data_IF_885310251195
#
_entry.id   IF_885310251195
#
_cell.length_a   1.000
_cell.length_b   1.000
_cell.length_c   1.000
_cell.angle_alpha   90.00
_cell.angle_beta   90.00
_cell.angle_gamma   90.00
#
_symmetry.space_group_name_H-M   'P 1'
#
loop_
_entity.id
_entity.type
_entity.pdbx_description
1 polymer ?
#
# COMPACT_ATOMS: atom_id res chain seq x y z
N UNK A 1 -2.49 -4.59 -18.32
CA UNK A 1 -2.53 -3.37 -17.76
C UNK A 1 -3.12 -1.65 -17.63
N UNK A 2 -3.59 -1.70 -16.69
CA UNK A 2 -4.75 -0.94 -16.40
C UNK A 2 -4.10 0.81 -17.31
N UNK A 3 -5.35 1.49 -17.45
CA UNK A 3 -5.36 2.60 -17.85
C UNK A 3 -6.66 3.88 -17.18
N UNK A 4 -6.00 4.77 -16.37
CA UNK A 4 -7.21 5.72 -16.34
C UNK A 4 -7.72 7.08 -16.81
N UNK A 5 -8.26 7.30 -17.35
CA UNK A 5 -9.09 8.81 -18.00
C UNK A 5 -9.61 10.03 -17.52
N UNK A 6 -8.99 10.96 -16.86
CA UNK A 6 -9.69 11.86 -15.99
C UNK A 6 -9.46 13.37 -16.48
N UNK A 7 -10.03 14.45 -16.42
CA UNK A 7 -10.04 15.74 -16.45
C UNK A 7 -9.48 16.26 -15.34
N UNK A 8 -8.29 16.93 -15.79
CA UNK A 8 -7.69 17.71 -14.76
C UNK A 8 -7.86 19.37 -14.96
N UNK A 9 -6.81 20.33 -14.71
CA UNK A 9 -6.83 21.95 -14.70
C UNK A 9 -6.33 22.19 -16.52
N UNK A 10 -5.62 20.94 -16.66
CA UNK A 10 -4.71 21.10 -18.06
C UNK A 10 -5.88 20.50 -18.97
N UNK A 11 -6.94 19.98 -18.90
CA UNK A 11 -7.44 18.66 -20.15
C UNK A 11 -7.75 17.42 -19.50
N UNK A 12 -8.43 16.98 -20.54
CA UNK A 12 -8.33 15.43 -20.60
C UNK A 12 -7.25 14.64 -20.96
N UNK A 13 -6.83 13.71 -19.61
CA UNK A 13 -5.35 13.09 -19.42
C UNK A 13 -5.59 11.68 -19.41
N UNK A 14 -4.92 10.94 -19.76
CA UNK A 14 -4.96 9.28 -20.12
C UNK A 14 -3.42 8.63 -18.94
N UNK A 15 -3.59 8.47 -17.82
CA UNK A 15 -2.54 7.34 -17.77
C UNK A 15 -2.48 6.08 -17.30
N UNK A 16 -1.63 5.45 -17.53
CA UNK A 16 -0.83 4.02 -17.39
C UNK A 16 -0.86 3.59 -16.70
N UNK A 17 -1.13 2.90 -15.72
CA UNK A 17 -0.50 2.09 -14.37
C UNK A 17 0.99 1.63 -14.05
N UNK A 18 1.11 1.40 -15.60
CA UNK A 18 2.92 0.83 -15.42
C UNK A 18 3.52 2.55 -15.03
N UNK A 19 3.37 3.72 -15.61
CA UNK A 19 4.09 4.66 -14.80
C UNK A 19 3.91 5.45 -13.78
N UNK A 20 2.82 5.05 -12.99
CA UNK A 20 2.40 4.99 -11.47
C UNK A 20 3.10 4.04 -10.97
N UNK A 21 3.38 2.38 -11.64
CA UNK A 21 4.16 1.64 -11.02
C UNK A 21 5.62 1.82 -10.34
N UNK A 22 5.84 2.66 -11.70
CA UNK A 22 7.34 3.06 -11.95
C UNK A 22 8.04 3.86 -10.57
N UNK A 23 6.88 5.43 -10.51
CA UNK A 23 6.90 5.61 -9.64
C UNK A 23 6.75 5.74 -8.48
N UNK A 24 5.96 4.58 -7.88
CA UNK A 24 5.62 3.88 -6.64
C UNK A 24 7.28 3.33 -6.09
N UNK A 25 8.16 2.47 -7.01
CA UNK A 25 9.41 1.95 -7.38
C UNK A 25 10.13 2.71 -6.63
N UNK A 26 10.00 4.15 -7.27
CA UNK A 26 11.12 4.81 -6.78
C UNK A 26 11.23 5.76 -5.74
N UNK A 27 10.05 6.16 -5.16
CA UNK A 27 9.37 6.79 -4.36
C UNK A 27 9.39 6.32 -2.46
N UNK A 28 9.40 5.30 -2.68
CA UNK A 28 8.98 4.22 -1.44
C UNK A 28 10.37 3.17 -1.21
N UNK A 29 10.10 2.53 -0.21
CA UNK A 29 11.14 2.04 0.71
C UNK A 29 10.66 0.44 -0.02
N UNK A 30 10.17 0.08 -0.70
CA UNK A 30 9.52 -0.83 -1.43
C UNK A 30 9.88 -1.55 -2.10
N UNK A 31 10.08 -3.14 -1.56
CA UNK A 31 10.94 -3.93 -2.11
C UNK A 31 10.53 -4.57 -3.93
N UNK A 32 8.86 -4.45 -3.17
CA UNK A 32 8.14 -5.12 -4.52
C UNK A 32 7.25 -4.10 -4.93
N UNK A 33 6.47 -3.72 -5.76
CA UNK A 33 5.63 -3.05 -6.07
C UNK A 33 5.06 -3.73 -7.90
N UNK A 34 3.95 -4.29 -7.65
CA UNK A 34 2.58 -4.73 -8.84
C UNK A 34 1.68 -4.53 -8.95
N UNK A 35 1.34 -3.74 -10.67
CA UNK A 35 -0.01 -3.42 -10.93
C UNK A 35 -0.56 -5.16 -10.76
N UNK A 36 -2.09 -4.55 -10.10
CA UNK A 36 -3.36 -5.52 -10.03
C UNK A 36 -4.26 -4.92 -10.05
N UNK A 37 -4.21 -3.89 -11.08
CA UNK A 37 -5.47 -2.96 -11.48
C UNK A 37 -6.70 -3.55 -12.17
N UNK A 38 -6.27 -4.63 -13.28
CA UNK A 38 -7.52 -5.44 -13.37
C UNK A 38 -7.81 -6.84 -12.53
N UNK A 39 -7.40 -6.69 -11.03
CA UNK A 39 -8.38 -7.26 -10.28
C UNK A 39 -9.68 -6.82 -10.00
N UNK A 40 -9.98 -5.26 -10.24
CA UNK A 40 -11.31 -4.72 -9.93
C UNK A 40 -11.44 -3.72 -11.36
N UNK A 41 -12.69 -4.08 -11.35
CA UNK A 41 -13.32 -4.02 -12.39
C UNK A 41 -13.77 -2.25 -12.36
N UNK A 42 -13.20 -1.40 -11.58
CA UNK A 42 -13.75 -0.41 -10.92
C UNK A 42 -12.49 0.98 -11.98
N UNK A 43 -13.70 1.63 -12.87
CA UNK A 43 -12.89 3.07 -13.45
C UNK A 43 -12.26 4.18 -12.66
N UNK A 44 -11.20 4.31 -13.22
CA UNK A 44 -10.50 5.33 -12.57
C UNK A 44 -9.66 5.32 -11.13
N UNK A 45 -9.81 3.64 -10.98
CA UNK A 45 -8.93 3.62 -9.65
C UNK A 45 -7.81 2.58 -10.23
N UNK A 46 -6.48 2.59 -9.59
CA UNK A 46 -5.60 1.76 -10.18
C UNK A 46 -4.67 1.19 -8.61
N UNK A 47 -4.71 -0.07 -8.82
CA UNK A 47 -4.26 -1.04 -7.40
C UNK A 47 -3.20 -1.79 -7.32
N UNK A 48 -1.91 -1.40 -6.81
CA UNK A 48 -0.85 -2.15 -6.68
C UNK A 48 -0.83 -2.86 -5.51
N UNK A 49 0.16 -3.83 -5.54
CA UNK A 49 0.25 -5.19 -4.70
C UNK A 49 1.49 -4.55 -4.08
N UNK A 50 2.08 -4.48 -3.33
CA UNK A 50 3.47 -4.17 -2.41
C UNK A 50 3.89 -4.54 -1.82
N UNK A 51 5.45 -4.65 -1.04
CA UNK A 51 6.17 -5.38 0.26
C UNK A 51 7.21 -4.19 0.38
N UNK A 52 6.59 -3.80 1.67
CA UNK A 52 8.03 -3.07 2.56
C UNK A 52 9.58 -3.76 2.22
N UNK A 53 10.42 -2.97 2.26
CA UNK A 53 11.70 -3.40 2.28
C UNK A 53 11.91 -3.57 3.53
N UNK A 54 12.87 -4.49 3.65
CA UNK A 54 12.87 -5.49 5.26
C UNK A 54 13.81 -4.24 6.07
N UNK A 55 14.88 -3.19 5.50
CA UNK A 55 15.43 -2.42 5.96
C UNK A 55 14.89 -1.04 6.45
N UNK A 56 13.80 -0.94 5.78
CA UNK A 56 12.69 0.01 6.55
C UNK A 56 12.69 0.01 7.69
N UNK A 57 11.99 -1.08 8.89
CA UNK A 57 11.97 -1.15 9.76
C UNK A 57 13.57 -2.08 10.42
N UNK A 58 14.51 -2.06 10.47
CA UNK A 58 15.90 -2.26 11.34
C UNK A 58 15.25 -2.41 12.39
N UNK A 59 15.15 -4.07 12.71
CA UNK A 59 14.68 -4.62 14.13
C UNK A 59 16.42 -4.73 13.68
N UNK A 60 16.82 -4.14 14.93
CA UNK A 60 17.83 -4.42 15.92
C UNK A 60 17.69 -6.04 16.23
N UNK A 61 17.98 -6.74 16.02
CA UNK A 61 18.07 -8.39 16.37
C UNK A 61 18.23 -7.99 17.73
N UNK A 62 17.23 -8.35 18.69
CA UNK A 62 17.23 -8.01 20.28
C UNK A 62 17.67 -9.26 20.32
N UNK A 63 18.82 -8.78 21.29
CA UNK A 63 20.01 -9.93 21.60
C UNK A 63 18.88 -10.90 22.40
N UNK A 64 19.33 -12.28 21.86
CA UNK A 64 18.71 -13.72 22.37
C UNK A 64 18.12 -13.37 23.92
N UNK A 65 19.05 -12.79 24.52
CA UNK A 65 19.56 -12.81 26.39
C UNK A 65 17.59 -11.57 26.33
N UNK A 66 17.05 -10.71 25.72
CA UNK A 66 16.27 -10.16 25.61
C UNK A 66 14.57 -10.92 25.50
N UNK A 67 14.83 -12.03 24.75
CA UNK A 67 13.78 -12.58 24.28
C UNK A 67 13.40 -13.81 25.32
N UNK A 68 14.35 -14.41 26.81
CA UNK A 68 14.51 -15.00 27.52
C UNK A 68 13.73 -14.41 28.51
N UNK A 69 13.46 -13.24 28.80
CA UNK A 69 12.96 -12.18 29.89
C UNK A 69 11.61 -11.37 30.21
N UNK A 70 11.63 -11.47 28.65
CA UNK A 70 10.53 -10.59 28.24
C UNK A 70 9.38 -11.44 26.83
N UNK A 71 8.57 -11.71 27.87
CA UNK A 71 7.00 -12.06 26.93
C UNK A 71 6.97 -10.98 25.85
N UNK A 72 7.44 -11.36 24.57
CA UNK A 72 6.78 -10.61 23.36
C UNK A 72 5.41 -10.37 23.40
N UNK A 73 4.23 -10.30 24.21
CA UNK A 73 2.99 -9.66 24.36
C UNK A 73 2.20 -9.11 23.65
N UNK A 74 1.41 -9.18 23.49
CA UNK A 74 -0.32 -8.96 22.37
C UNK A 74 0.24 -7.20 22.22
N UNK A 75 0.70 -6.21 23.53
CA UNK A 75 0.93 -4.94 23.67
C UNK A 75 2.05 -4.47 22.75
N UNK A 76 3.20 -5.23 22.75
CA UNK A 76 4.56 -5.06 22.06
C UNK A 76 4.23 -5.18 20.42
N UNK A 77 3.28 -6.88 20.39
CA UNK A 77 2.66 -6.95 18.64
C UNK A 77 2.35 -5.37 18.09
N UNK A 78 1.32 -5.22 19.32
CA UNK A 78 -0.13 -3.93 18.54
C UNK A 78 0.61 -2.59 18.39
N UNK A 79 2.00 -2.31 19.24
CA UNK A 79 2.47 -1.10 19.12
C UNK A 79 3.65 -1.41 17.54
N UNK A 80 4.11 -2.10 17.21
CA UNK A 80 4.56 -2.10 16.10
C UNK A 80 4.22 -2.66 15.26
N UNK A 81 2.72 -2.62 15.21
CA UNK A 81 1.44 -3.06 14.09
C UNK A 81 1.32 -1.78 13.67
N UNK A 82 0.84 -0.75 15.00
CA UNK A 82 0.72 0.78 14.78
C UNK A 82 1.88 1.75 14.44
N UNK A 83 3.43 1.59 14.58
CA UNK A 83 4.24 1.92 13.56
C UNK A 83 4.71 1.52 12.25
N UNK A 84 4.51 0.86 12.32
CA UNK A 84 4.36 -0.08 10.75
C UNK A 84 3.36 0.94 9.43
N UNK A 85 1.75 0.79 10.49
CA UNK A 85 1.05 1.37 9.57
C UNK A 85 0.92 2.59 9.63
N UNK A 86 1.52 3.54 10.71
CA UNK A 86 1.53 4.82 10.64
C UNK A 86 2.50 5.23 9.44
N UNK A 87 3.72 4.76 9.76
CA UNK A 87 4.81 4.55 8.37
C UNK A 87 4.31 4.39 7.19
N UNK A 88 3.51 3.27 6.92
CA UNK A 88 3.37 3.36 5.25
C UNK A 88 1.91 4.27 5.22
N UNK A 89 1.20 4.70 6.22
CA UNK A 89 0.09 5.90 5.84
C UNK A 89 1.09 7.17 5.53
N UNK A 90 2.11 7.20 5.98
CA UNK A 90 2.60 8.81 5.60
C UNK A 90 3.42 8.58 4.61
N UNK A 91 3.96 7.49 3.85
CA UNK A 91 4.05 7.41 2.62
C UNK A 91 2.98 7.10 1.44
N UNK A 92 1.97 7.26 1.76
CA UNK A 92 0.98 7.03 0.78
C UNK A 92 0.52 8.65 1.23
N UNK A 93 0.48 9.56 2.41
CA UNK A 93 -0.06 10.42 1.96
C UNK A 93 1.15 11.86 0.75
N UNK A 94 2.45 10.97 0.91
CA UNK A 94 3.52 12.03 0.39
C UNK A 94 3.40 11.37 -1.12
N UNK A 95 2.59 10.37 -1.46
CA UNK A 95 2.49 9.86 -2.90
C UNK A 95 1.02 10.56 -3.27
N UNK A 96 0.34 10.70 -2.26
CA UNK A 96 -1.17 11.14 -2.48
C UNK A 96 -1.07 13.40 -2.83
N UNK A 97 0.09 13.47 -1.73
CA UNK A 97 0.57 15.10 -2.62
C UNK A 97 1.31 15.18 -4.28
N UNK A 98 2.19 14.50 -3.88
CA UNK A 98 3.20 14.19 -5.22
C UNK A 98 2.31 13.98 -7.02
N UNK A 99 1.32 12.96 -6.25
CA UNK A 99 0.44 12.35 -7.60
C UNK A 99 -0.65 14.15 -7.69
N UNK A 100 -0.96 14.66 -6.83
CA UNK A 100 -1.73 15.56 -6.98
C UNK A 100 -1.17 17.29 -7.68
N UNK A 101 0.07 16.90 -7.46
CA UNK A 101 0.93 18.26 -7.72
C UNK A 101 1.40 18.09 -8.91
N UNK A 102 1.78 16.56 -9.61
CA UNK A 102 2.12 16.39 -10.95
C UNK A 102 1.29 16.64 -11.68
N UNK A 103 0.01 15.85 -11.57
CA UNK A 103 -1.28 15.87 -11.91
C UNK A 103 -2.15 17.04 -11.84
N UNK A 104 -2.00 18.18 -10.99
CA UNK A 104 -2.84 19.00 -10.84
C UNK A 104 -4.40 18.78 -10.81
N UNK A 105 -4.30 17.81 -9.69
CA UNK A 105 -5.98 17.48 -9.46
C UNK A 105 -5.98 17.13 -8.17
N UNK A 106 -6.15 17.71 -7.63
CA UNK A 106 -6.56 17.55 -5.88
C UNK A 106 -7.60 16.71 -5.25
N UNK A 107 -7.86 15.98 -6.86
CA UNK A 107 -9.07 14.73 -6.24
C UNK A 107 -8.98 13.79 -6.04
N UNK A 108 -7.60 13.18 -6.88
CA UNK A 108 -6.44 11.91 -6.16
C UNK A 108 -7.24 11.41 -4.86
N UNK A 109 -6.95 10.66 -4.57
CA UNK A 109 -6.81 9.94 -2.86
C UNK A 109 -6.18 8.87 -3.30
N UNK A 110 -5.71 8.62 -2.48
CA UNK A 110 -4.77 7.38 -2.41
C UNK A 110 -5.04 6.46 -0.69
N UNK A 111 -5.37 5.32 -0.61
CA UNK A 111 -5.70 4.32 0.61
C UNK A 111 -4.63 2.83 0.71
N UNK A 112 -4.25 2.59 1.54
CA UNK A 112 -3.44 1.15 1.86
C UNK A 112 -4.18 0.20 2.61
N UNK A 113 -3.86 -0.96 2.25
CA UNK A 113 -4.16 -1.64 3.65
C UNK A 113 -3.68 -3.10 4.23
N UNK A 114 -3.18 -3.28 5.11
CA UNK A 114 -1.64 -4.43 5.28
C UNK A 114 -2.75 -5.79 5.19
N UNK A 115 -2.46 -6.86 4.28
CA UNK A 115 -2.75 -8.06 3.90
C UNK A 115 -1.95 -8.88 4.61
N UNK A 116 -0.88 -8.97 4.92
CA UNK A 116 0.09 -9.87 5.80
C UNK A 116 1.24 -9.08 6.17
N UNK A 117 1.57 -10.01 7.49
CA UNK A 117 2.26 -9.43 8.97
C UNK A 117 2.87 -10.48 9.13
N UNK A 118 3.92 -10.77 9.16
CA UNK A 118 4.49 -11.81 9.64
C UNK A 118 4.96 -11.29 11.47
N UNK A 119 5.15 -12.85 12.01
CA UNK A 119 5.71 -12.52 13.47
C UNK A 119 6.95 -11.98 13.45
N UNK A 120 7.64 -12.05 12.90
CA UNK A 120 9.03 -11.21 13.02
C UNK A 120 8.96 -10.11 11.98
N UNK A 121 7.82 -9.37 11.50
CA UNK A 121 7.90 -8.34 11.39
C UNK A 121 8.51 -7.86 9.81
N UNK A 122 9.58 -9.06 9.33
CA UNK A 122 10.06 -8.69 8.37
C UNK A 122 9.43 -8.59 6.94
N UNK A 123 8.18 -9.13 6.62
CA UNK A 123 7.16 -9.45 5.91
C UNK A 123 5.91 -9.14 5.77
N UNK A 124 6.33 -7.11 5.26
CA UNK A 124 5.25 -6.19 5.39
C UNK A 124 4.68 -6.42 4.05
N UNK A 125 3.24 -6.82 3.84
CA UNK A 125 2.78 -6.48 2.35
C UNK A 125 1.50 -6.07 2.71
N UNK A 126 0.96 -5.75 1.66
CA UNK A 126 -0.11 -4.43 1.28
C UNK A 126 -0.71 -4.22 0.03
N UNK A 127 -1.85 -3.61 0.20
CA UNK A 127 -2.76 -3.55 -0.61
C UNK A 127 -2.32 -1.39 -1.00
N UNK A 128 -2.13 -0.68 -2.11
CA UNK A 128 -2.47 0.44 -2.58
C UNK A 128 -3.20 0.77 -3.56
N UNK A 129 -4.07 1.22 -3.27
CA UNK A 129 -5.31 1.84 -4.22
C UNK A 129 -5.25 2.76 -4.36
N UNK A 130 -5.30 3.80 -5.80
CA UNK A 130 -5.36 5.38 -6.28
C UNK A 130 -6.19 5.47 -6.86
N UNK A 131 -7.44 6.24 -6.34
CA UNK A 131 -8.43 7.04 -6.79
C UNK A 131 -8.42 8.54 -7.54
N UNK A 132 -8.15 8.13 -9.07
CA UNK A 132 -8.02 9.74 -9.87
C UNK A 132 -9.57 9.70 -10.57
N UNK A 133 -10.72 9.85 -9.41
CA UNK A 133 -12.19 10.15 -9.52
C UNK A 133 -12.23 10.81 -7.86
N UNK A 134 -13.50 11.72 -8.38
CA UNK A 134 -13.91 11.91 -7.27
C UNK A 134 -14.88 10.83 -6.39
N UNK A 135 -14.40 10.87 -5.11
CA UNK A 135 -14.84 9.37 -4.20
C UNK A 135 -14.83 10.09 -2.74
N UNK A 136 -15.42 9.28 -1.98
CA UNK A 136 -15.79 9.67 -0.43
C UNK A 136 -15.13 8.40 -0.15
N UNK A 137 -14.13 8.73 0.96
CA UNK A 137 -13.13 8.15 1.47
C UNK A 137 -13.50 7.04 1.65
N UNK A 138 -14.59 6.80 2.72
CA UNK A 138 -14.99 5.53 2.88
C UNK A 138 -15.24 4.28 1.87
N UNK A 139 -15.47 5.21 0.95
CA UNK A 139 -15.85 3.86 -0.62
C UNK A 139 -14.06 3.54 -1.27
N UNK A 140 -13.22 4.20 -0.63
CA UNK A 140 -11.96 3.98 -1.42
C UNK A 140 -11.87 3.03 -0.05
N UNK A 141 -11.76 2.98 1.00
CA UNK A 141 -11.29 2.30 2.32
C UNK A 141 -11.90 0.72 2.22
N UNK A 142 -13.25 0.92 2.10
CA UNK A 142 -14.18 -0.10 1.96
C UNK A 142 -13.93 -1.21 0.38
N UNK A 143 -12.97 -0.38 -0.82
CA UNK A 143 -12.53 -1.21 -1.85
C UNK A 143 -11.08 -1.70 -1.35
N UNK A 144 -10.47 -0.98 -1.00
CA UNK A 144 -8.88 -1.45 -0.47
C UNK A 144 -8.91 -2.42 0.69
N UNK A 145 -9.62 -2.62 1.52
CA UNK A 145 -9.96 -3.83 2.43
C UNK A 145 -10.21 -4.94 1.37
N UNK A 146 -11.39 -4.53 0.52
CA UNK A 146 -11.90 -5.63 -0.30
C UNK A 146 -10.41 -6.25 -1.01
N UNK A 147 -9.65 -6.12 -1.52
CA UNK A 147 -8.79 -5.87 -2.51
C UNK A 147 -7.40 -6.92 -1.89
N UNK A 148 -7.21 -6.18 -0.58
CA UNK A 148 -6.07 -6.69 0.64
C UNK A 148 -6.98 -8.23 0.86
N UNK A 149 -8.12 -8.42 1.26
CA UNK A 149 -8.55 -9.53 1.67
C UNK A 149 -8.29 -10.40 0.31
N UNK A 150 -8.83 -10.88 -0.72
CA UNK A 150 -8.57 -11.51 -2.34
C UNK A 150 -7.19 -11.55 -2.40
N UNK A 151 -6.26 -10.53 -2.06
CA UNK A 151 -4.70 -11.07 -2.02
C UNK A 151 -4.24 -12.33 -0.76
N UNK A 152 -4.58 -11.73 0.57
CA UNK A 152 -4.67 -12.49 1.55
C UNK A 152 -4.86 -14.10 1.19
N UNK A 153 -6.68 -14.32 0.32
CA UNK A 153 -6.69 -15.61 0.03
C UNK A 153 -6.11 -16.33 -1.28
N UNK A 154 -5.63 -15.08 -1.79
CA UNK A 154 -4.90 -15.78 -2.99
C UNK A 154 -3.67 -16.37 -2.85
N UNK A 155 -2.58 -14.94 -1.93
CA UNK A 155 -1.40 -16.19 -1.57
C UNK A 155 -1.27 -17.01 -0.88
N UNK A 156 -2.47 -17.50 0.49
CA UNK A 156 -2.46 -18.92 0.86
C UNK A 156 -3.10 -19.71 0.19
N UNK A 157 -3.40 -19.67 -1.47
CA UNK A 157 -3.73 -20.56 -1.94
C UNK A 157 -2.31 -21.66 -2.91
N UNK A 158 -1.35 -20.84 -2.57
CA UNK A 158 0.49 -21.24 -2.71
C UNK A 158 1.02 -21.79 -1.81
N UNK A 159 0.29 -22.12 -0.53
CA UNK A 159 1.10 -22.26 0.61
C UNK A 159 0.31 -23.81 1.14
N UNK A 160 -0.37 -24.38 0.33
CA UNK A 160 -0.70 -25.85 0.78
C UNK A 160 -0.28 -26.80 -0.62
#
# INVERSE_FOLDING_TARGET
MGSVTFVNRKGEMTLNSSKIEDTLKIMADFDYVKDITESISQGNIMVFDCKLDKSVFKYEEMDDEFYDDVEVDEEYFQVMFEDIKEYIKDVCDHIEDDLRDEYKYDKIQVHFEIYNLDETFTEVSFVVCISFKEMKRLELMDLTKLVAKRQLEGSSKYFN
#
